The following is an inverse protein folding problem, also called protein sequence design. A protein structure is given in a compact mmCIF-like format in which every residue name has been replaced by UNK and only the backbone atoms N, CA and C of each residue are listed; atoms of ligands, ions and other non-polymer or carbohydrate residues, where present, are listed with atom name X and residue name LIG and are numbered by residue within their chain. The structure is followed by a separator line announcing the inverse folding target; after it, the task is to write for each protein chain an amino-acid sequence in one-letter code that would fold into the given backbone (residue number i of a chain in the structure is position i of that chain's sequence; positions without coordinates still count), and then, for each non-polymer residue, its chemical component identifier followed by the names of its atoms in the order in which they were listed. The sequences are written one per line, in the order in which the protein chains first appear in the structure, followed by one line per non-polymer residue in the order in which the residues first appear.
data_IF_232538810347
#
_entry.id   IF_232538810347
#
_cell.length_a   1.000
_cell.length_b   1.000
_cell.length_c   1.000
_cell.angle_alpha   90.00
_cell.angle_beta   90.00
_cell.angle_gamma   90.00
#
_symmetry.space_group_name_H-M   'P 1'
#
loop_
_entity.id
_entity.type
_entity.pdbx_description
1 polymer ?
#
# COMPACT_ATOMS: atom_id res chain seq x y z
N UNK A 1 13.34 4.36 24.74
CA UNK A 1 13.25 4.25 22.65
C UNK A 1 14.25 5.47 22.43
N UNK A 2 14.77 5.05 21.49
CA UNK A 2 15.58 6.39 21.10
C UNK A 2 14.17 7.25 20.40
N UNK A 3 14.46 8.39 20.46
CA UNK A 3 13.79 9.23 19.72
C UNK A 3 13.65 9.28 18.51
N UNK A 4 14.75 8.56 17.68
CA UNK A 4 14.95 8.74 16.27
C UNK A 4 13.74 7.29 15.91
N UNK A 5 13.58 6.30 16.77
CA UNK A 5 12.65 5.25 16.53
C UNK A 5 11.09 6.01 16.22
N UNK A 6 11.04 6.29 17.66
CA UNK A 6 9.79 6.55 17.57
C UNK A 6 9.10 7.89 16.64
N UNK A 7 9.83 9.25 16.33
CA UNK A 7 9.81 9.44 14.66
C UNK A 7 10.03 8.77 13.85
N UNK A 8 10.10 7.75 13.13
CA UNK A 8 9.83 6.94 12.23
C UNK A 8 8.70 5.77 12.48
N UNK A 9 8.00 5.59 13.40
CA UNK A 9 6.90 4.88 13.72
C UNK A 9 5.74 6.03 13.75
N UNK A 10 6.17 7.45 14.05
CA UNK A 10 4.55 8.54 13.86
C UNK A 10 4.83 8.13 12.25
N UNK A 11 5.89 8.42 11.59
CA UNK A 11 5.89 8.96 9.94
C UNK A 11 5.21 8.07 9.46
N UNK A 12 5.50 6.58 9.38
CA UNK A 12 4.83 5.19 8.83
C UNK A 12 3.52 5.09 9.35
N UNK A 13 3.25 5.56 10.82
CA UNK A 13 1.74 5.58 11.18
C UNK A 13 0.78 6.81 10.39
N UNK A 14 1.67 7.57 10.20
CA UNK A 14 0.54 9.14 9.39
C UNK A 14 0.46 8.47 7.69
N UNK A 15 1.37 7.40 7.33
CA UNK A 15 1.45 7.60 6.19
C UNK A 15 0.54 6.11 5.72
N UNK A 16 0.55 5.41 6.66
CA UNK A 16 -0.40 4.44 7.28
C UNK A 16 -2.32 4.84 7.05
N UNK A 17 -1.96 6.12 8.06
CA UNK A 17 -3.34 6.68 8.16
C UNK A 17 -3.81 7.85 6.90
N UNK A 18 -2.75 8.06 6.17
CA UNK A 18 -2.84 9.18 4.37
C UNK A 18 -3.65 7.77 3.99
N UNK A 19 -2.85 6.93 3.73
CA UNK A 19 -3.21 5.85 2.96
C UNK A 19 -4.47 5.37 2.63
N UNK A 20 -4.91 4.87 4.27
CA UNK A 20 -6.42 4.33 4.49
C UNK A 20 -7.78 5.42 4.10
N UNK A 21 -6.96 6.61 4.36
CA UNK A 21 -8.07 7.60 3.97
C UNK A 21 -8.32 8.08 2.45
N UNK A 22 -7.24 7.68 1.66
CA UNK A 22 -7.21 7.75 0.71
C UNK A 22 -7.68 6.23 -0.27
N UNK A 23 -7.35 5.37 0.58
CA UNK A 23 -7.63 4.25 -0.22
C UNK A 23 -9.62 4.40 0.08
N UNK A 24 -10.10 4.57 1.09
CA UNK A 24 -11.72 4.81 1.33
C UNK A 24 -12.49 5.86 0.86
N UNK A 25 -11.37 7.25 0.27
CA UNK A 25 -12.25 8.63 0.30
C UNK A 25 -12.88 8.28 -1.71
N UNK A 26 -11.74 7.64 -2.35
CA UNK A 26 -11.74 7.73 -3.36
C UNK A 26 -12.90 6.61 -4.63
N UNK A 27 -13.92 7.09 -5.22
CA UNK A 27 -14.42 6.46 -6.22
C UNK A 27 -13.26 5.68 -7.65
N UNK A 28 -12.31 6.20 -7.98
CA UNK A 28 -11.61 5.99 -9.18
C UNK A 28 -10.68 4.56 -8.61
N UNK A 29 -10.64 3.43 -9.44
CA UNK A 29 -9.89 2.66 -9.38
C UNK A 29 -8.01 2.46 -9.00
N UNK A 30 -7.96 3.17 -9.67
CA UNK A 30 -6.40 3.91 -9.48
C UNK A 30 -5.94 4.81 -8.49
N UNK A 31 -7.35 5.29 -8.36
CA UNK A 31 -6.37 6.06 -6.61
C UNK A 31 -6.77 5.85 -5.55
N UNK A 32 -7.60 4.56 -5.52
CA UNK A 32 -7.98 3.31 -4.52
C UNK A 32 -6.83 2.69 -4.29
N UNK A 33 -6.24 2.20 -5.45
CA UNK A 33 -4.29 1.64 -5.49
C UNK A 33 -3.46 2.02 -5.01
N UNK A 34 -3.41 3.58 -5.28
CA UNK A 34 -2.15 4.21 -5.21
C UNK A 34 -2.45 4.55 -2.80
N UNK A 35 -3.67 4.76 -2.62
CA UNK A 35 -4.21 4.58 -1.37
C UNK A 35 -3.24 3.12 -0.71
N UNK A 36 -3.87 1.94 -1.52
CA UNK A 36 -3.26 0.69 -0.77
C UNK A 36 -1.74 0.63 -0.90
N UNK A 37 -1.31 1.14 -1.84
CA UNK A 37 0.16 1.33 -2.28
C UNK A 37 0.84 1.90 -0.94
N UNK A 38 0.02 3.16 -0.19
CA UNK A 38 0.61 4.15 0.34
C UNK A 38 0.64 3.35 2.11
N UNK A 39 -0.34 2.59 2.43
CA UNK A 39 -0.57 1.69 3.72
C UNK A 39 0.45 0.84 3.49
N UNK A 40 0.89 -0.33 2.63
CA UNK A 40 1.80 -1.44 2.31
C UNK A 40 3.10 -0.41 2.73
N UNK A 41 3.65 0.66 1.86
CA UNK A 41 4.57 1.55 2.44
C UNK A 41 4.86 2.02 3.76
N UNK A 42 3.88 2.92 4.10
CA UNK A 42 3.76 2.86 5.79
C UNK A 42 4.20 1.80 6.48
N UNK A 43 3.39 0.86 6.76
CA UNK A 43 3.74 -0.22 7.36
C UNK A 43 5.40 -0.61 7.27
N UNK A 44 5.94 -1.07 6.08
CA UNK A 44 7.38 -1.21 5.57
C UNK A 44 8.08 -0.29 6.30
N UNK A 45 8.02 1.11 6.58
CA UNK A 45 8.84 1.86 7.23
C UNK A 45 8.90 1.33 8.91
N UNK A 46 7.51 1.09 9.47
CA UNK A 46 7.30 0.70 10.50
C UNK A 46 8.24 -0.57 10.74
N UNK A 47 8.05 -1.61 9.78
CA UNK A 47 9.30 -2.85 9.82
C UNK A 47 10.41 -2.59 9.77
N UNK A 48 11.07 -1.93 9.14
CA UNK A 48 12.23 -1.24 8.36
C UNK A 48 12.85 -0.66 9.97
N UNK A 49 12.12 0.42 10.75
CA UNK A 49 12.40 0.86 12.16
C UNK A 49 12.24 -0.35 12.99
N UNK A 50 11.99 -0.74 13.23
CA UNK A 50 11.83 -2.09 14.16
C UNK A 50 13.19 -3.12 13.80
N UNK A 51 13.52 -3.49 12.32
CA UNK A 51 14.42 -4.44 12.44
C UNK A 51 15.76 -3.09 12.98
N UNK A 52 15.95 -2.21 11.53
CA UNK A 52 16.93 -1.62 12.54
C UNK A 52 17.11 -0.90 14.18
N UNK A 53 16.51 -0.95 15.06
CA UNK A 53 16.24 -0.62 16.37
C UNK A 53 16.25 -1.97 17.08
N UNK A 54 15.51 -2.95 17.05
CA UNK A 54 15.74 -4.37 17.42
C UNK A 54 16.26 -5.06 17.03
N UNK A 55 16.66 -5.63 15.86
CA UNK A 55 17.69 -6.78 15.22
C UNK A 55 18.48 -6.32 14.30
N UNK A 56 19.62 -5.07 14.20
CA UNK A 56 20.37 -5.10 13.01
C UNK A 56 21.45 -5.53 12.65
N UNK A 57 21.57 -7.03 13.57
CA UNK A 57 22.27 -8.00 12.41
C UNK A 57 21.94 -9.05 11.95
N UNK A 58 20.57 -9.04 11.92
CA UNK A 58 19.40 -10.20 11.46
C UNK A 58 19.27 -9.57 9.63
N UNK A 59 19.61 -9.94 8.96
CA UNK A 59 19.55 -10.30 7.22
C UNK A 59 17.88 -10.83 6.84
N UNK A 60 17.47 -11.48 7.71
CA UNK A 60 16.00 -11.81 7.41
C UNK A 60 14.78 -10.37 7.57
N UNK A 61 15.34 -9.86 8.23
CA UNK A 61 14.01 -8.52 8.20
C UNK A 61 13.92 -7.21 7.06
N UNK A 62 15.58 -7.18 6.27
CA UNK A 62 15.82 -6.93 4.98
C UNK A 62 15.53 -7.73 4.14
N UNK A 63 14.99 -8.64 3.85
CA UNK A 63 14.81 -9.77 3.11
C UNK A 63 13.35 -9.90 3.15
N UNK A 64 12.81 -9.93 4.09
CA UNK A 64 11.52 -9.92 3.76
C UNK A 64 10.80 -8.50 3.52
N UNK A 65 11.21 -7.12 3.79
CA UNK A 65 10.89 -5.73 3.36
C UNK A 65 11.34 -6.00 1.61
N UNK A 66 12.13 -6.73 1.24
CA UNK A 66 12.64 -6.87 -0.09
C UNK A 66 11.42 -7.77 -0.94
N UNK A 67 11.32 -8.82 -0.68
CA UNK A 67 9.89 -9.79 -0.43
C UNK A 67 8.36 -8.99 -0.86
N UNK A 68 8.22 -8.10 0.21
CA UNK A 68 7.09 -7.37 0.74
C UNK A 68 6.73 -6.61 -0.91
N UNK A 69 8.43 -5.96 -1.12
CA UNK A 69 8.03 -4.46 -2.28
C UNK A 69 8.06 -5.40 -3.60
N UNK A 70 8.55 -6.91 -3.38
CA UNK A 70 8.13 -7.50 -4.89
C UNK A 70 7.23 -7.55 -5.12
N UNK A 71 5.94 -8.19 -3.96
CA UNK A 71 4.68 -8.41 -3.82
C UNK A 71 3.82 -7.40 -4.38
N UNK A 72 4.07 -5.89 -3.93
CA UNK A 72 3.67 -4.82 -4.44
C UNK A 72 3.79 -4.20 -5.24
N UNK A 73 5.12 -5.15 -6.75
CA UNK A 73 5.09 -4.38 -7.40
C UNK A 73 3.98 -5.09 -8.46
N UNK A 74 4.12 -6.85 -7.99
CA UNK A 74 3.04 -7.76 -8.73
C UNK A 74 1.88 -7.03 -8.60
N UNK A 75 1.27 -6.70 -7.94
CA UNK A 75 -0.07 -6.24 -7.05
C UNK A 75 -0.53 -4.94 -8.12
N UNK A 76 0.23 -4.21 -8.26
CA UNK A 76 0.40 -2.76 -8.97
C UNK A 76 0.23 -3.24 -10.26
N UNK A 77 0.94 -4.26 -10.93
CA UNK A 77 0.91 -4.67 -12.44
C UNK A 77 -0.66 -5.49 -12.34
N UNK A 78 -0.96 -6.42 -11.82
CA UNK A 78 -2.35 -7.18 -12.02
C UNK A 78 -3.72 -5.99 -11.87
N UNK A 79 -3.45 -4.82 -10.57
CA UNK A 79 -4.52 -3.64 -10.58
C UNK A 79 -4.60 -2.92 -12.09
N UNK A 80 -3.40 -2.35 -12.15
CA UNK A 80 -3.72 -2.00 -13.47
C UNK A 80 -3.58 -2.35 -14.62
N UNK A 81 -3.63 -3.84 -14.46
CA UNK A 81 -4.30 -5.21 -15.80
C UNK A 81 -6.26 -4.76 -15.50
N UNK A 82 -6.45 -4.81 -14.45
CA UNK A 82 -7.69 -4.96 -14.57
C UNK A 82 -8.32 -3.34 -14.23
N UNK A 83 -7.82 -2.46 -14.03
CA UNK A 83 -8.20 -0.78 -14.42
C UNK A 83 -8.06 -1.07 -15.89
N UNK A 84 -7.27 -1.46 -16.65
CA UNK A 84 -7.25 -1.43 -18.18
C UNK A 84 -8.72 -1.95 -18.66
N UNK A 85 -8.70 -3.33 -18.39
CA UNK A 85 -9.56 -4.57 -18.99
C UNK A 85 -11.23 -3.61 -17.99
N UNK A 86 -11.03 -2.69 -17.52
CA UNK A 86 -12.77 -1.85 -16.86
C UNK A 86 -12.58 -1.13 -17.66
N UNK A 87 -11.42 -0.12 -18.22
CA UNK A 87 -11.95 1.26 -18.85
C UNK A 87 -11.97 0.97 -20.41
N UNK A 88 -11.43 -0.66 -20.97
CA UNK A 88 -11.72 -0.68 -21.80
C UNK A 88 -12.88 -1.60 -22.66
N UNK A 89 -13.54 -2.21 -21.54
CA UNK A 89 -14.75 -2.96 -21.38
C UNK A 89 -16.19 -1.68 -21.05
N UNK A 90 -16.40 -0.53 -20.45
CA UNK A 90 -16.90 0.11 -20.33
C UNK A 90 -16.81 1.71 -20.78
N UNK A 91 -15.75 2.21 -20.68
CA UNK A 91 -14.88 3.50 -20.90
C UNK A 91 -14.60 4.27 -19.96
N UNK A 92 -14.70 3.85 -18.24
CA UNK A 92 -14.47 4.24 -17.25
C UNK A 92 -13.54 3.28 -16.18
N UNK A 93 -12.96 3.84 -15.60
CA UNK A 93 -12.54 2.93 -14.07
C UNK A 93 -12.89 3.51 -12.65
N UNK A 94 -14.07 4.41 -12.66
CA UNK A 94 -14.73 4.57 -11.81
C UNK A 94 -15.70 3.61 -11.30
N UNK A 95 -15.31 2.84 -9.92
CA UNK A 95 -16.09 1.90 -9.16
C UNK A 95 -17.44 1.86 -8.65
N UNK A 96 -18.04 3.02 -8.83
CA UNK A 96 -19.19 2.96 -8.19
C UNK A 96 -20.22 2.58 -9.16
N UNK A 97 -19.61 2.93 -10.54
CA UNK A 97 -20.62 2.29 -11.58
C UNK A 97 -20.81 0.70 -11.82
N UNK A 98 -19.67 0.03 -10.97
CA UNK A 98 -19.62 -1.43 -10.65
C UNK A 98 -20.68 -1.95 -9.93
N UNK A 99 -21.50 -1.22 -10.11
CA UNK A 99 -23.17 -2.42 -9.38
C UNK A 99 -23.64 -3.59 -9.85
N UNK A 100 -23.29 -3.97 -10.91
CA UNK A 100 -23.74 -5.14 -11.81
C UNK A 100 -23.89 -6.53 -11.10
N UNK A 101 -23.43 -7.09 -10.24
CA UNK A 101 -23.69 -7.70 -9.33
C UNK A 101 -24.46 -7.58 -8.12
N UNK A 102 -25.65 -7.37 -8.24
CA UNK A 102 -26.82 -7.51 -6.94
C UNK A 102 -27.68 -8.96 -6.74
N UNK A 103 -27.61 -9.04 -5.83
CA UNK A 103 -28.54 -10.83 -5.34
C UNK A 103 -29.20 -9.61 -4.55
#
# INVERSE_FOLDING_TARGET
MSPDLLTALIVGAGLFGIGLYGALSQTNLVMIMMGVELILAGALVNLVAFWRFLHPGSYAGQMFVLIVMTVMAVEMAVGFGVAIARFRARGSVEMEEARELKG
#
